data_IF_474727861103
#
_entry.id   IF_474727861103
#
_cell.length_a   1.000
_cell.length_b   1.000
_cell.length_c   1.000
_cell.angle_alpha   90.00
_cell.angle_beta   90.00
_cell.angle_gamma   90.00
#
_symmetry.space_group_name_H-M   'P 1'
#
loop_
_entity.id
_entity.type
_entity.pdbx_description
1 polymer ?
#
# COMPACT_ATOMS: atom_id res chain seq x y z
N UNK A 1 28.87 17.86 -24.48
CA UNK A 1 28.06 16.77 -24.38
C UNK A 1 26.89 16.88 -24.53
N UNK A 2 26.31 17.31 -25.16
CA UNK A 2 24.70 17.98 -25.57
C UNK A 2 23.88 16.70 -25.00
N UNK A 3 22.85 16.65 -23.91
CA UNK A 3 21.55 15.62 -23.71
C UNK A 3 20.80 16.09 -24.92
N UNK A 4 21.04 15.21 -26.22
CA UNK A 4 19.65 15.16 -26.96
C UNK A 4 18.49 14.62 -26.32
N UNK A 5 17.77 15.41 -25.66
CA UNK A 5 16.53 14.97 -25.57
C UNK A 5 15.87 14.27 -26.16
N UNK A 6 16.24 13.37 -27.22
CA UNK A 6 14.96 12.28 -28.53
C UNK A 6 13.67 12.47 -27.17
N UNK A 7 12.45 13.44 -27.72
CA UNK A 7 11.09 13.03 -27.48
C UNK A 7 10.41 12.25 -28.08
N UNK A 8 10.21 11.37 -27.58
CA UNK A 8 9.40 10.32 -28.42
C UNK A 8 7.85 10.57 -29.03
N UNK A 9 8.30 11.54 -30.69
CA UNK A 9 7.11 12.14 -31.08
C UNK A 9 6.73 10.94 -31.64
N UNK A 10 6.88 9.47 -32.05
CA UNK A 10 5.94 8.66 -32.91
C UNK A 10 4.71 8.44 -32.04
N UNK A 11 4.52 9.08 -30.77
CA UNK A 11 3.39 8.23 -30.07
C UNK A 11 2.18 8.71 -30.46
N UNK A 12 2.24 10.01 -31.30
CA UNK A 12 0.44 10.90 -32.05
C UNK A 12 0.41 10.09 -33.04
N UNK A 13 1.85 9.80 -33.73
CA UNK A 13 1.42 9.21 -34.91
C UNK A 13 1.03 7.31 -35.01
N UNK A 14 0.45 6.86 -33.89
CA UNK A 14 -0.06 5.92 -34.18
C UNK A 14 -1.58 5.74 -34.01
N UNK A 15 -2.42 4.91 -34.50
CA UNK A 15 -3.84 4.14 -34.64
C UNK A 15 -4.16 4.67 -33.53
N UNK A 16 -5.47 5.22 -33.17
CA UNK A 16 -6.13 5.41 -31.71
C UNK A 16 -6.07 4.43 -31.46
N UNK A 17 -6.52 3.44 -31.56
CA UNK A 17 -6.69 2.12 -30.80
C UNK A 17 -5.24 1.50 -30.32
N UNK A 18 -4.42 1.44 -30.88
CA UNK A 18 -2.83 1.24 -30.20
C UNK A 18 -2.14 2.42 -28.97
N UNK A 19 -2.86 4.17 -29.49
CA UNK A 19 -2.47 4.81 -28.42
C UNK A 19 -3.79 4.45 -27.13
N UNK A 20 -4.49 4.15 -27.12
CA UNK A 20 -5.48 3.64 -26.04
C UNK A 20 -5.58 2.30 -25.85
N UNK A 21 -5.12 1.47 -26.12
CA UNK A 21 -4.38 0.16 -25.55
C UNK A 21 -2.95 0.49 -24.68
N UNK A 22 -1.89 1.61 -25.47
CA UNK A 22 -0.89 1.70 -24.49
C UNK A 22 -1.53 2.19 -22.95
N UNK A 23 -2.19 3.25 -23.26
CA UNK A 23 -2.65 3.99 -22.31
C UNK A 23 -3.48 2.87 -21.29
N UNK A 24 -4.24 2.39 -21.25
CA UNK A 24 -5.18 0.83 -20.63
C UNK A 24 -3.51 0.18 -20.13
N UNK A 25 -2.42 -0.17 -20.65
CA UNK A 25 -1.32 -1.10 -20.09
C UNK A 25 -0.25 -0.05 -19.30
N UNK A 26 -1.27 1.15 -19.15
CA UNK A 26 0.01 2.32 -18.33
C UNK A 26 -0.67 2.46 -17.27
N UNK A 27 -1.64 2.11 -17.04
CA UNK A 27 -2.71 2.37 -15.87
C UNK A 27 -2.30 1.30 -14.39
N UNK A 28 -2.05 1.96 -13.22
CA UNK A 28 -1.44 1.30 -12.66
C UNK A 28 -2.85 0.15 -11.61
N UNK A 29 -2.13 -0.84 -11.00
CA UNK A 29 -2.33 -1.86 -10.38
C UNK A 29 -2.18 -1.03 -9.05
N UNK A 30 -2.77 -0.52 -8.27
CA UNK A 30 -2.98 0.18 -6.56
C UNK A 30 -3.70 -1.10 -5.76
N UNK A 31 -3.14 -0.77 -4.34
CA UNK A 31 -3.92 -0.68 -3.24
C UNK A 31 -4.36 0.39 -2.72
N UNK A 32 -5.60 0.35 -2.55
CA UNK A 32 -6.72 1.39 -2.18
C UNK A 32 -6.94 1.15 -0.76
N UNK A 33 -6.01 2.12 0.10
CA UNK A 33 -6.48 1.88 1.54
C UNK A 33 -7.74 2.76 1.86
N UNK A 34 -8.46 1.87 2.92
CA UNK A 34 -9.96 2.71 3.38
C UNK A 34 -9.77 3.41 5.01
N UNK A 35 -8.99 3.30 5.02
CA UNK A 35 -8.41 4.02 6.55
C UNK A 35 -6.55 4.46 6.70
N UNK A 36 -6.14 5.02 7.76
CA UNK A 36 -5.13 5.21 8.08
C UNK A 36 -4.52 3.94 8.98
N UNK A 37 -3.68 3.89 8.48
CA UNK A 37 -2.35 3.02 9.54
C UNK A 37 -1.91 4.01 10.51
N UNK A 38 -2.01 3.16 11.99
CA UNK A 38 -1.64 4.07 12.81
C UNK A 38 -0.03 4.18 12.96
N UNK A 39 -0.07 5.46 13.04
CA UNK A 39 1.25 6.32 12.90
C UNK A 39 2.48 5.92 14.12
N UNK A 40 1.47 6.16 15.46
CA UNK A 40 2.52 6.04 16.83
C UNK A 40 3.00 4.87 17.46
N UNK A 41 2.93 3.79 16.65
CA UNK A 41 3.25 2.36 17.31
C UNK A 41 1.92 1.79 17.93
N UNK A 42 1.46 0.86 18.18
CA UNK A 42 0.31 0.44 19.07
C UNK A 42 0.60 0.63 20.22
N UNK A 43 -0.41 0.36 21.13
CA UNK A 43 -0.48 0.34 23.26
C UNK A 43 0.49 -0.72 23.23
N UNK A 44 0.26 -1.92 22.25
CA UNK A 44 1.23 -2.94 22.49
C UNK A 44 2.09 -3.45 22.06
N UNK A 45 2.61 -2.86 20.78
CA UNK A 45 3.86 -2.89 19.62
C UNK A 45 5.25 -2.56 20.05
N UNK A 46 5.96 -3.05 19.92
CA UNK A 46 7.62 -2.85 20.64
C UNK A 46 8.05 -1.71 20.43
N UNK A 47 8.06 -0.76 19.10
CA UNK A 47 8.45 0.01 18.51
C UNK A 47 7.55 1.08 17.42
N UNK A 48 7.28 2.60 17.59
CA UNK A 48 6.78 3.07 16.72
C UNK A 48 7.36 2.85 15.31
N UNK A 49 6.29 2.91 13.83
CA UNK A 49 7.19 2.67 12.81
C UNK A 49 7.86 3.63 12.58
N UNK A 50 9.18 3.27 11.43
CA UNK A 50 9.79 3.92 10.80
C UNK A 50 9.35 5.08 10.19
N UNK A 51 8.35 5.60 9.71
CA UNK A 51 7.87 6.26 8.80
C UNK A 51 6.06 6.60 9.58
N UNK A 52 5.91 8.17 9.01
CA UNK A 52 4.60 8.81 9.03
C UNK A 52 3.76 8.46 7.85
N UNK A 53 2.61 7.03 8.00
CA UNK A 53 2.43 6.22 6.62
C UNK A 53 0.84 6.90 6.07
N UNK A 54 0.48 7.90 7.26
CA UNK A 54 -0.72 8.78 6.93
C UNK A 54 -0.08 9.63 5.75
N UNK A 55 0.94 10.03 5.48
CA UNK A 55 1.63 10.72 4.32
C UNK A 55 1.15 10.11 3.04
N UNK A 56 2.09 8.87 3.32
CA UNK A 56 1.82 7.82 1.94
C UNK A 56 0.32 7.60 1.55
N UNK A 57 -0.55 7.25 2.93
CA UNK A 57 -1.70 7.24 2.64
C UNK A 57 -2.33 8.28 1.54
N UNK A 58 -2.38 9.45 1.92
CA UNK A 58 -2.64 10.39 1.30
C UNK A 58 -2.42 11.15 0.08
N UNK A 59 -0.88 10.89 -0.24
CA UNK A 59 -0.83 10.33 -1.57
C UNK A 59 -1.41 9.21 -2.42
N UNK A 60 -1.59 7.90 -2.08
CA UNK A 60 -1.68 6.88 -2.69
C UNK A 60 -3.61 6.72 -2.95
N UNK A 61 -4.14 8.39 -1.96
CA UNK A 61 -5.88 8.38 -2.41
C UNK A 61 -5.56 8.99 -3.31
N UNK A 62 -5.09 9.89 -4.36
CA UNK A 62 -5.26 10.51 -5.49
C UNK A 62 -5.79 9.70 -6.68
N UNK A 63 -5.74 10.59 -7.41
CA UNK A 63 -6.14 10.03 -9.21
C UNK A 63 -4.79 9.31 -9.73
N UNK A 64 -4.47 8.30 -10.21
CA UNK A 64 -3.22 8.25 -10.88
C UNK A 64 -2.54 9.21 -11.95
N UNK A 65 -1.09 9.24 -11.63
CA UNK A 65 -0.60 10.11 -12.44
C UNK A 65 -0.59 10.23 -14.05
N UNK A 66 -1.57 9.08 -14.49
CA UNK A 66 -1.71 8.92 -16.22
C UNK A 66 -3.01 10.07 -16.22
N UNK A 67 -3.97 9.95 -15.42
CA UNK A 67 -4.87 10.63 -15.63
C UNK A 67 -4.60 12.84 -15.51
N UNK A 68 -3.58 13.00 -15.70
CA UNK A 68 -2.80 13.98 -15.81
C UNK A 68 -2.04 14.41 -17.03
N UNK A 69 -1.81 13.91 -17.48
CA UNK A 69 -0.95 13.45 -18.58
C UNK A 69 -1.37 14.37 -20.04
N UNK A 70 -2.71 14.06 -20.51
CA UNK A 70 -3.16 14.49 -21.63
C UNK A 70 -4.85 14.35 -21.54
N UNK A 71 -5.68 14.53 -22.20
CA UNK A 71 -6.74 14.60 -22.31
C UNK A 71 -7.45 13.13 -22.73
N UNK A 72 -6.53 12.17 -23.63
CA UNK A 72 -6.59 10.77 -23.91
C UNK A 72 -6.76 9.97 -22.69
N UNK A 73 -5.65 10.10 -22.53
CA UNK A 73 -5.26 9.33 -20.89
C UNK A 73 -6.27 9.75 -19.70
N UNK A 74 -6.69 10.78 -19.66
CA UNK A 74 -7.28 11.37 -18.52
C UNK A 74 -8.76 10.39 -19.00
N UNK A 75 -9.07 10.09 -20.40
CA UNK A 75 -10.45 9.60 -20.82
C UNK A 75 -10.36 7.93 -20.16
N UNK A 76 -9.59 7.88 -20.68
CA UNK A 76 -9.00 6.08 -20.06
C UNK A 76 -8.55 5.68 -18.61
N UNK A 77 -8.12 6.34 -17.73
CA UNK A 77 -8.14 6.98 -16.80
C UNK A 77 -9.62 6.83 -15.48
N UNK A 78 -10.28 7.21 -16.63
CA UNK A 78 -11.98 7.23 -15.81
C UNK A 78 -12.64 6.78 -16.83
N UNK A 79 -12.44 5.83 -17.49
CA UNK A 79 -13.24 4.67 -18.41
C UNK A 79 -13.96 3.68 -16.84
N UNK A 80 -12.73 3.09 -16.03
CA UNK A 80 -13.26 2.75 -14.53
C UNK A 80 -13.17 3.29 -13.61
N UNK A 81 -12.36 4.21 -13.15
CA UNK A 81 -11.65 5.13 -12.62
C UNK A 81 -12.44 5.97 -11.60
N UNK A 82 -12.67 6.19 -10.56
CA UNK A 82 -13.61 7.42 -10.29
C UNK A 82 -12.98 7.62 -8.73
N UNK A 83 -13.42 8.85 -7.90
CA UNK A 83 -13.83 8.60 -6.45
C UNK A 83 -14.66 8.37 -5.63
N UNK A 84 -14.65 6.99 -5.03
CA UNK A 84 -15.56 6.48 -4.23
C UNK A 84 -16.24 8.05 -3.47
N UNK A 85 -17.68 8.02 -3.73
CA UNK A 85 -18.67 8.58 -3.15
C UNK A 85 -18.63 8.31 -1.48
N UNK A 86 -18.76 9.25 -0.75
CA UNK A 86 -18.42 9.03 0.49
C UNK A 86 -20.37 8.68 0.46
N UNK A 87 -21.04 7.60 0.20
CA UNK A 87 -22.18 6.45 0.26
C UNK A 87 -21.87 6.39 1.41
N UNK A 88 -23.02 6.60 2.65
CA UNK A 88 -22.73 5.85 4.09
C UNK A 88 -22.86 4.35 3.58
N UNK A 89 -22.17 3.80 4.30
CA UNK A 89 -21.62 2.42 4.48
C UNK A 89 -23.87 1.94 4.69
N UNK A 90 -23.97 1.10 3.98
CA UNK A 90 -25.50 0.62 4.16
C UNK A 90 -25.48 -0.14 5.76
N UNK A 91 -26.21 0.04 5.98
CA UNK A 91 -27.19 -0.15 8.16
C UNK A 91 -26.65 -1.54 7.93
N UNK A 92 -26.57 -2.10 7.06
CA UNK A 92 -26.14 -3.67 7.13
C UNK A 92 -24.75 -4.04 6.95
N UNK A 93 -23.87 -3.03 7.04
CA UNK A 93 -22.43 -3.50 6.97
C UNK A 93 -21.86 -2.10 7.64
N UNK A 94 -22.35 -1.57 9.09
CA UNK A 94 -21.76 -0.76 9.41
C UNK A 94 -20.27 -1.08 10.27
N UNK A 95 -19.14 0.30 9.59
CA UNK A 95 -17.87 0.60 10.03
C UNK A 95 -17.37 1.44 10.17
N UNK A 96 -17.44 2.32 11.13
CA UNK A 96 -17.02 3.61 11.61
C UNK A 96 -15.75 3.49 12.23
N UNK A 97 -15.04 4.49 12.06
CA UNK A 97 -13.76 4.79 13.01
C UNK A 97 -13.18 6.51 12.26
N UNK A 98 -12.48 7.02 13.40
CA UNK A 98 -11.98 7.92 13.37
C UNK A 98 -10.93 7.96 12.39
N UNK A 99 -10.42 6.83 11.96
CA UNK A 99 -9.03 6.79 11.31
C UNK A 99 -9.87 6.66 9.34
N UNK A 100 -10.92 6.41 9.50
CA UNK A 100 -11.64 6.16 8.28
C UNK A 100 -10.88 7.04 7.27
N UNK A 101 -11.11 6.71 5.56
CA UNK A 101 -10.67 7.50 4.77
C UNK A 101 -11.93 7.48 3.98
N UNK A 102 -12.62 9.04 3.44
CA UNK A 102 -13.52 9.14 3.38
C UNK A 102 -13.51 9.34 1.63
N UNK A 103 -12.52 9.99 1.02
CA UNK A 103 -12.38 9.97 -0.33
C UNK A 103 -11.14 9.81 -1.25
N UNK A 104 -11.27 8.15 -1.58
CA UNK A 104 -10.00 7.90 -2.13
C UNK A 104 -10.43 7.46 -3.73
N UNK A 105 -9.69 7.56 -4.89
CA UNK A 105 -9.45 7.39 -6.06
C UNK A 105 -9.89 5.60 -5.85
N UNK A 106 -10.26 4.93 -6.63
CA UNK A 106 -10.44 3.62 -7.04
C UNK A 106 -10.71 3.03 -8.37
N UNK A 107 -10.14 2.19 -8.90
CA UNK A 107 -10.28 1.19 -10.25
C UNK A 107 -11.05 0.00 -9.98
N UNK A 108 -12.07 -0.03 -9.80
CA UNK A 108 -12.73 -1.33 -9.46
C UNK A 108 -12.23 -2.63 -10.34
N UNK A 109 -12.01 -2.84 -11.18
CA UNK A 109 -11.75 -3.25 -12.29
C UNK A 109 -9.82 -3.83 -12.46
N UNK A 110 -9.30 -3.41 -11.54
CA UNK A 110 -7.72 -3.68 -11.25
C UNK A 110 -7.14 -3.24 -9.66
N UNK A 111 -7.70 -2.51 -8.63
CA UNK A 111 -7.51 -2.10 -7.51
C UNK A 111 -7.72 -3.44 -6.54
N UNK A 112 -7.24 -3.17 -5.58
CA UNK A 112 -7.46 -3.93 -4.16
C UNK A 112 -7.74 -3.21 -2.87
N UNK A 113 -8.49 -3.48 -2.14
CA UNK A 113 -8.70 -2.56 -1.27
C UNK A 113 -8.14 -3.49 -0.16
N UNK A 114 -7.65 -2.42 1.13
CA UNK A 114 -6.87 -2.56 1.79
C UNK A 114 -7.19 -2.09 3.24
N UNK A 115 -7.62 -2.57 4.13
CA UNK A 115 -7.65 -2.41 5.94
C UNK A 115 -6.67 -2.45 6.37
N UNK A 116 -6.39 -1.40 7.11
CA UNK A 116 -4.84 -0.99 8.12
C UNK A 116 -5.48 -1.51 9.17
N UNK A 117 -6.48 -0.73 9.51
CA UNK A 117 -7.55 -1.54 11.53
C UNK A 117 -7.43 -2.46 11.90
N UNK A 118 -7.05 -2.77 13.03
CA UNK A 118 -6.92 -4.08 13.84
C UNK A 118 -7.97 -3.61 14.69
N UNK A 119 -8.28 -4.66 15.86
CA UNK A 119 -9.06 -4.01 16.37
C UNK A 119 -8.22 -3.53 17.85
N UNK A 120 -6.84 -3.76 17.90
CA UNK A 120 -5.98 -3.46 19.25
C UNK A 120 -5.77 -1.23 18.55
N UNK A 121 -6.18 -1.07 17.42
CA UNK A 121 -6.28 0.15 17.53
C UNK A 121 -7.64 1.03 18.29
N UNK A 122 -8.71 0.60 18.52
CA UNK A 122 -9.33 1.09 19.62
C UNK A 122 -8.91 1.41 20.89
N UNK A 123 -7.83 0.98 21.85
CA UNK A 123 -6.99 2.04 22.41
C UNK A 123 -6.68 3.35 22.03
N UNK A 124 -6.50 3.74 21.35
CA UNK A 124 -5.88 5.19 20.73
C UNK A 124 -6.88 5.85 19.51
N UNK A 125 -8.29 4.71 18.95
CA UNK A 125 -8.69 5.40 18.21
C UNK A 125 -10.50 4.75 18.32
N UNK A 126 -11.76 5.87 18.15
CA UNK A 126 -12.62 4.91 18.39
C UNK A 126 -13.69 4.17 16.83
N UNK A 127 -13.66 3.33 16.99
CA UNK A 127 -14.07 2.33 16.23
C UNK A 127 -15.51 1.48 16.52
N UNK A 128 -16.29 1.18 15.59
CA UNK A 128 -17.68 0.96 15.84
C UNK A 128 -18.06 -0.49 14.85
N UNK A 129 -18.84 -1.40 14.85
CA UNK A 129 -18.96 -1.92 13.79
C UNK A 129 -17.74 -3.49 13.42
N UNK A 130 -18.47 -3.97 12.51
CA UNK A 130 -17.10 -4.85 12.23
C UNK A 130 -16.64 -4.84 10.67
N UNK A 131 -15.49 -4.06 11.06
CA UNK A 131 -14.17 -3.61 9.87
C UNK A 131 -13.81 -4.67 8.89
N UNK A 132 -14.31 -6.16 9.06
CA UNK A 132 -13.93 -7.22 8.39
C UNK A 132 -15.00 -7.69 7.61
N UNK A 133 -16.35 -7.29 7.71
CA UNK A 133 -17.44 -7.51 6.94
C UNK A 133 -17.15 -6.25 5.88
N UNK A 134 -16.71 -4.76 6.68
CA UNK A 134 -17.01 -3.65 5.67
C UNK A 134 -15.90 -3.83 4.60
N UNK A 135 -14.20 -4.54 5.14
CA UNK A 135 -13.51 -5.34 4.22
C UNK A 135 -14.20 -5.62 2.90
N UNK A 136 -14.72 -6.80 3.64
CA UNK A 136 -15.51 -7.63 2.34
C UNK A 136 -16.66 -7.38 1.51
N UNK A 137 -17.46 -6.44 1.94
CA UNK A 137 -18.38 -5.54 1.37
C UNK A 137 -17.50 -4.83 0.15
N UNK A 138 -16.52 -4.06 0.66
CA UNK A 138 -16.42 -3.36 -0.28
C UNK A 138 -15.34 -3.90 -1.53
N UNK A 139 -14.55 -4.62 -1.14
CA UNK A 139 -13.55 -5.66 -1.94
C UNK A 139 -14.12 -6.78 -2.84
N UNK A 140 -15.80 -6.52 -2.67
CA UNK A 140 -16.73 -7.28 -3.32
C UNK A 140 -17.06 -6.43 -4.97
N UNK A 141 -16.40 -5.14 -4.78
CA UNK A 141 -16.33 -4.13 -5.78
C UNK A 141 -15.21 -3.69 -6.67
N UNK A 142 -14.09 -4.59 -5.68
CA UNK A 142 -13.30 -4.24 -6.41
C UNK A 142 -11.94 -5.91 -6.84
N UNK A 143 -11.25 -5.65 -7.30
CA UNK A 143 -10.38 -7.18 -7.78
C UNK A 143 -10.21 -7.82 -6.42
N UNK A 144 -10.18 -7.33 -5.75
CA UNK A 144 -10.01 -7.99 -4.01
C UNK A 144 -9.71 -6.99 -2.93
N UNK A 145 -9.72 -7.97 -1.55
CA UNK A 145 -8.83 -7.31 -0.32
C UNK A 145 -8.31 -7.67 0.32
N UNK A 146 -7.42 -7.12 1.02
CA UNK A 146 -6.39 -7.30 2.11
C UNK A 146 -6.56 -6.61 3.33
N UNK A 147 -5.50 -7.05 4.56
CA UNK A 147 -5.57 -6.92 5.54
C UNK A 147 -4.81 -6.97 6.51
N UNK A 148 -4.51 -6.43 7.67
CA UNK A 148 -3.20 -6.99 8.36
C UNK A 148 -3.13 -8.19 9.01
N UNK A 149 -2.21 -8.96 9.12
CA UNK A 149 -1.98 -10.13 9.94
C UNK A 149 -2.41 -10.06 11.19
N UNK A 150 -1.99 -9.01 11.96
CA UNK A 150 -2.26 -8.90 13.32
C UNK A 150 -3.43 -8.52 13.93
N UNK A 151 -4.74 -8.73 12.64
CA UNK A 151 -6.13 -8.74 12.79
C UNK A 151 -6.93 -9.55 13.25
N UNK A 152 -6.11 -11.08 13.07
CA UNK A 152 -6.14 -12.20 13.34
C UNK A 152 -6.11 -12.57 14.88
N UNK A 153 -5.01 -11.75 15.60
CA UNK A 153 -4.65 -11.71 17.37
C UNK A 153 -5.62 -11.44 18.01
N UNK A 154 -7.05 -10.84 17.31
CA UNK A 154 -8.19 -10.08 18.42
C UNK A 154 -9.05 -11.16 18.48
N UNK A 155 -9.47 -11.00 19.73
CA UNK A 155 -10.76 -11.77 20.09
C UNK A 155 -12.05 -11.22 19.64
N UNK A 156 -12.31 -10.32 19.38
CA UNK A 156 -13.24 -9.88 18.27
C UNK A 156 -13.13 -9.02 17.32
N UNK A 157 -14.24 -8.48 16.56
CA UNK A 157 -14.48 -7.13 15.73
C UNK A 157 -15.88 -6.69 15.81
N UNK A 158 -15.64 -5.37 16.52
CA UNK A 158 -16.71 -4.48 17.03
C UNK A 158 -17.24 -5.28 18.36
N UNK A 159 -18.51 -5.99 18.09
CA UNK A 159 -19.13 -6.24 19.70
C UNK A 159 -19.21 -8.37 19.12
N UNK A 160 -18.46 -9.04 17.96
CA UNK A 160 -19.32 -9.99 17.89
C UNK A 160 -17.33 -10.90 17.76
N UNK A 161 -17.78 -11.99 18.40
CA UNK A 161 -16.01 -13.03 17.95
C UNK A 161 -15.47 -12.90 16.57
N UNK A 162 -14.20 -13.00 16.54
CA UNK A 162 -13.85 -12.83 15.43
C UNK A 162 -14.08 -14.43 14.67
N UNK A 163 -14.40 -15.75 15.41
CA UNK A 163 -14.56 -16.69 14.70
C UNK A 163 -15.87 -16.91 13.85
N UNK A 164 -16.36 -15.82 14.44
CA UNK A 164 -17.91 -15.58 13.78
C UNK A 164 -18.04 -14.97 12.26
N UNK A 165 -16.59 -14.30 12.31
CA UNK A 165 -16.44 -13.69 10.98
C UNK A 165 -15.63 -14.17 9.78
N UNK A 166 -15.51 -15.68 9.70
CA UNK A 166 -14.89 -16.45 8.82
C UNK A 166 -16.03 -16.38 7.45
N UNK A 167 -17.25 -15.93 7.67
CA UNK A 167 -17.99 -15.88 6.24
C UNK A 167 -17.63 -14.38 5.34
N UNK A 168 -17.19 -13.16 6.04
CA UNK A 168 -16.60 -12.22 5.48
C UNK A 168 -14.93 -12.51 4.78
N UNK A 169 -14.39 -13.55 5.46
CA UNK A 169 -13.54 -13.65 4.86
C UNK A 169 -13.33 -14.98 3.37
N UNK A 170 -14.81 -15.58 3.47
CA UNK A 170 -15.06 -16.69 2.34
C UNK A 170 -14.96 -15.64 1.16
N UNK A 171 -16.05 -14.56 1.42
CA UNK A 171 -16.18 -13.20 0.64
C UNK A 171 -15.13 -12.53 0.02
N UNK A 172 -13.96 -12.77 0.24
CA UNK A 172 -12.64 -12.07 0.28
C UNK A 172 -11.94 -12.72 -1.42
N UNK A 173 -12.69 -12.54 -2.68
CA UNK A 173 -12.01 -12.90 -3.66
C UNK A 173 -10.75 -12.33 -3.69
N UNK A 174 -9.76 -13.40 -3.65
CA UNK A 174 -8.48 -12.82 -3.84
C UNK A 174 -7.46 -12.22 -2.83
N UNK A 175 -8.35 -12.87 -1.72
CA UNK A 175 -7.71 -12.34 -0.29
C UNK A 175 -6.29 -12.16 0.07
N UNK A 176 -5.61 -10.98 1.27
CA UNK A 176 -4.44 -11.24 0.85
C UNK A 176 -4.48 -10.62 1.99
N UNK A 177 -3.41 -11.50 3.22
CA UNK A 177 -2.98 -11.13 4.24
C UNK A 177 -1.47 -10.74 4.74
N UNK A 178 -1.34 -9.16 4.79
CA UNK A 178 -0.04 -8.52 5.20
C UNK A 178 0.75 -9.28 5.87
N UNK A 179 1.35 -10.35 6.19
CA UNK A 179 2.04 -10.45 6.92
C UNK A 179 3.53 -9.61 7.78
N UNK A 180 3.33 -8.44 6.83
CA UNK A 180 4.83 -7.46 7.22
C UNK A 180 4.85 -6.17 6.31
N UNK A 181 5.02 -4.72 6.52
CA UNK A 181 4.99 -3.88 6.05
C UNK A 181 6.85 -3.62 6.03
N UNK A 182 6.90 -3.16 4.67
CA UNK A 182 8.38 -2.58 4.65
C UNK A 182 8.20 -0.98 4.14
N UNK A 183 9.09 -0.06 4.37
CA UNK A 183 8.83 1.37 3.95
C UNK A 183 10.17 1.48 3.32
N UNK A 184 10.39 2.25 2.18
CA UNK A 184 11.12 2.32 0.85
C UNK A 184 11.17 4.28 0.83
N UNK A 185 12.41 4.40 2.05
CA UNK A 185 12.28 6.03 1.66
C UNK A 185 13.36 6.36 0.32
N UNK A 186 12.65 7.18 -0.53
CA UNK A 186 13.48 7.04 -1.80
C UNK A 186 12.53 8.43 -2.65
N UNK A 187 13.08 9.07 -3.51
CA UNK A 187 12.71 10.10 -4.36
C UNK A 187 11.73 9.52 -5.12
N UNK A 188 10.45 9.84 -5.98
CA UNK A 188 9.87 9.31 -6.75
C UNK A 188 10.03 9.46 -8.40
N UNK A 189 11.65 9.83 -8.21
CA UNK A 189 12.19 9.26 -9.75
C UNK A 189 13.01 8.47 -9.45
N UNK A 190 13.50 7.74 -8.27
CA UNK A 190 14.02 6.52 -8.16
C UNK A 190 12.75 5.62 -8.19
N UNK A 191 11.74 5.64 -7.30
CA UNK A 191 11.23 4.81 -7.19
C UNK A 191 10.30 4.61 -9.14
N UNK A 192 10.08 5.47 -9.73
CA UNK A 192 9.72 5.59 -11.00
C UNK A 192 10.99 4.41 -12.01
N UNK A 193 11.85 4.88 -11.75
CA UNK A 193 12.87 4.67 -12.46
C UNK A 193 13.48 2.56 -12.46
N UNK A 194 12.66 2.23 -10.79
CA UNK A 194 12.66 0.68 -11.02
C UNK A 194 11.62 -0.04 -11.40
N UNK A 195 10.55 0.62 -12.02
CA UNK A 195 9.22 -0.06 -12.14
C UNK A 195 8.55 -0.74 -10.81
N UNK A 196 8.88 -0.41 -10.06
CA UNK A 196 8.78 -1.44 -9.17
C UNK A 196 7.23 -0.66 -8.07
N UNK A 197 7.09 0.82 -8.33
CA UNK A 197 6.12 1.38 -7.69
C UNK A 197 5.30 1.97 -8.75
N UNK A 198 5.40 1.01 -9.75
CA UNK A 198 4.41 1.71 -11.09
C UNK A 198 5.19 2.17 -12.03
N UNK A 199 4.99 2.18 -12.85
CA UNK A 199 5.60 3.41 -14.36
C UNK A 199 5.75 4.57 -14.14
N UNK A 200 5.02 5.06 -13.68
CA UNK A 200 5.23 6.66 -13.22
C UNK A 200 5.02 6.83 -11.48
N UNK A 201 5.57 5.78 -10.65
CA UNK A 201 5.68 5.63 -9.38
C UNK A 201 5.00 6.51 -7.95
N UNK A 202 3.31 6.35 -8.96
CA UNK A 202 2.48 5.95 -8.11
C UNK A 202 1.61 5.54 -7.79
N UNK A 203 2.08 3.91 -7.67
CA UNK A 203 1.72 3.07 -7.20
C UNK A 203 2.21 2.78 -5.55
N UNK A 204 2.00 4.13 -4.91
CA UNK A 204 2.66 3.94 -3.86
C UNK A 204 2.94 3.12 -2.85
N UNK A 205 1.89 2.00 -3.35
CA UNK A 205 1.39 0.31 -2.26
C UNK A 205 1.57 0.02 -2.97
N UNK A 206 2.53 -1.46 -2.63
CA UNK A 206 2.50 -2.95 -3.24
C UNK A 206 2.53 -3.64 -2.32
N UNK A 207 1.22 -5.12 -2.58
CA UNK A 207 1.21 -6.67 -2.10
C UNK A 207 1.97 -7.45 -3.15
N UNK A 208 3.27 -7.80 -2.45
CA UNK A 208 3.80 -9.11 -3.21
C UNK A 208 3.69 -10.28 -2.19
N UNK A 209 3.18 -11.51 -3.14
CA UNK A 209 3.33 -12.53 -2.29
C UNK A 209 4.68 -13.35 -1.96
N UNK A 210 4.24 -13.94 -1.21
CA UNK A 210 5.50 -14.21 -0.33
C UNK A 210 5.89 -15.54 -1.40
N UNK A 211 5.33 -15.97 -2.30
CA UNK A 211 5.66 -17.02 -3.43
C UNK A 211 6.51 -16.13 -4.67
N UNK A 212 6.63 -15.15 -4.80
CA UNK A 212 7.07 -14.46 -5.64
C UNK A 212 8.51 -13.42 -4.98
N UNK A 213 9.58 -14.83 -5.32
CA UNK A 213 10.96 -14.70 -5.01
C UNK A 213 11.60 -13.74 -5.54
N UNK A 214 11.26 -13.55 -6.70
CA UNK A 214 11.95 -12.89 -7.45
C UNK A 214 11.34 -10.93 -7.40
N UNK A 215 9.86 -11.30 -7.18
CA UNK A 215 9.37 -9.40 -6.97
C UNK A 215 10.19 -9.19 -5.25
N UNK A 216 9.93 -10.43 -4.52
CA UNK A 216 10.16 -9.83 -3.29
C UNK A 216 11.84 -9.25 -3.25
N UNK A 217 12.51 -10.00 -3.33
CA UNK A 217 13.88 -9.62 -3.48
C UNK A 217 14.38 -8.46 -3.98
N UNK A 218 13.63 -7.76 -5.77
CA UNK A 218 14.07 -7.15 -6.04
C UNK A 218 13.11 -5.70 -4.91
N UNK A 219 12.28 -6.16 -4.48
CA UNK A 219 11.55 -4.75 -3.63
C UNK A 219 12.86 -4.88 -2.17
N UNK A 220 13.15 -5.72 -1.28
CA UNK A 220 14.49 -5.76 -0.33
C UNK A 220 15.37 -5.16 -1.13
N UNK A 221 16.08 -5.23 -1.77
CA UNK A 221 17.45 -5.11 -2.53
C UNK A 221 17.43 -3.66 -2.82
N UNK A 222 16.06 -2.95 -3.32
CA UNK A 222 15.76 -1.76 -3.44
C UNK A 222 15.61 -0.84 -1.71
N UNK A 223 14.68 -1.41 -0.93
CA UNK A 223 14.36 -0.81 0.14
C UNK A 223 16.00 -1.10 0.74
N UNK A 224 16.64 -2.19 1.09
CA UNK A 224 18.19 -1.81 1.95
C UNK A 224 19.18 -1.20 1.16
N UNK A 225 19.17 -0.88 -0.23
CA UNK A 225 20.13 0.23 -0.83
C UNK A 225 19.42 1.54 -0.47
N UNK A 226 18.39 1.51 -0.46
CA UNK A 226 17.82 2.95 0.10
C UNK A 226 18.16 3.42 1.61
N UNK A 227 17.97 2.45 2.41
CA UNK A 227 18.38 2.70 3.97
C UNK A 227 20.11 2.44 3.92
N UNK A 228 20.89 2.40 3.01
CA UNK A 228 22.02 2.75 2.86
C UNK A 228 22.87 3.89 3.25
N UNK A 229 23.84 4.19 3.69
CA UNK A 229 24.55 5.55 4.23
C UNK A 229 24.58 6.64 3.88
N UNK A 230 24.34 6.83 2.18
CA UNK A 230 24.41 8.03 1.77
C UNK A 230 23.66 9.61 2.16
N UNK A 231 22.58 9.40 2.71
CA UNK A 231 21.41 10.33 2.61
C UNK A 231 21.23 10.88 4.27
N UNK A 232 22.16 10.78 5.27
CA UNK A 232 21.84 10.91 6.38
C UNK A 232 21.68 10.52 7.52
N UNK A 233 21.96 10.58 8.81
CA UNK A 233 21.72 9.98 9.74
C UNK A 233 19.93 9.31 10.12
N UNK A 234 20.11 7.58 9.74
CA UNK A 234 18.97 7.73 10.17
C UNK A 234 18.33 7.07 11.46
N UNK A 235 17.17 7.69 11.78
CA UNK A 235 16.21 7.36 12.97
C UNK A 235 15.84 6.70 13.43
N UNK A 236 15.19 5.74 12.68
CA UNK A 236 14.65 4.33 12.86
C UNK A 236 14.97 3.48 11.49
N UNK A 237 15.60 2.61 11.89
CA UNK A 237 16.07 1.38 10.97
C UNK A 237 15.35 0.48 10.95
N UNK A 238 14.67 0.05 10.44
CA UNK A 238 14.06 -1.25 9.68
C UNK A 238 14.77 -2.43 9.72
N UNK A 239 13.94 -3.44 10.15
CA UNK A 239 14.43 -4.69 9.49
C UNK A 239 14.25 -5.57 8.58
N UNK A 240 15.44 -5.79 7.90
CA UNK A 240 14.72 -6.36 6.30
C UNK A 240 15.32 -7.89 6.26
N UNK A 241 15.12 -8.33 7.72
CA UNK A 241 15.17 -10.14 7.45
C UNK A 241 14.12 -11.05 6.65
N UNK A 242 14.87 -11.74 6.04
CA UNK A 242 13.53 -12.33 4.34
C UNK A 242 13.36 -13.91 5.53
N UNK A 243 11.66 -13.85 5.41
CA UNK A 243 11.23 -15.05 6.29
C UNK A 243 11.58 -16.12 4.50
N UNK A 244 11.28 -17.41 5.11
CA UNK A 244 11.15 -18.10 3.96
C UNK A 244 9.46 -18.19 3.33
N UNK A 245 9.27 -19.02 2.53
CA UNK A 245 7.38 -18.83 2.16
C UNK A 245 7.19 -19.61 3.28
N UNK A 246 7.69 -20.75 3.54
CA UNK A 246 6.99 -21.89 4.30
C UNK A 246 7.02 -21.44 5.63
N UNK A 247 7.76 -20.59 6.12
CA UNK A 247 7.53 -20.53 7.47
C UNK A 247 6.84 -18.94 7.11
N UNK A 248 6.35 -18.20 6.77
CA UNK A 248 5.28 -17.37 6.94
C UNK A 248 4.10 -18.46 6.68
N UNK A 249 3.87 -19.21 5.44
CA UNK A 249 2.62 -20.07 5.09
C UNK A 249 2.00 -20.83 6.46
N UNK A 250 3.18 -20.95 7.20
CA UNK A 250 3.01 -22.27 8.67
C UNK A 250 2.78 -21.20 9.65
N UNK A 251 3.23 -20.01 9.72
CA UNK A 251 3.25 -19.15 10.62
C UNK A 251 1.00 -18.51 10.63
N UNK A 252 1.06 -18.33 9.19
CA UNK A 252 -0.66 -18.26 8.58
C UNK A 252 -1.32 -18.86 8.94
N UNK A 253 -1.26 -20.29 8.78
CA UNK A 253 -2.10 -21.50 8.67
C UNK A 253 -2.19 -21.66 10.06
N UNK A 254 -1.00 -21.67 11.15
CA UNK A 254 -1.19 -21.93 12.43
C UNK A 254 -2.42 -20.62 13.22
N UNK A 255 -2.88 -19.55 12.72
CA UNK A 255 -2.87 -18.30 13.28
C UNK A 255 -4.38 -18.43 12.86
N UNK A 256 -4.42 -18.60 11.55
CA UNK A 256 -5.99 -19.13 11.26
C UNK A 256 -6.34 -20.14 12.03
N UNK A 257 -5.83 -21.06 11.94
CA UNK A 257 -6.79 -22.64 12.72
C UNK A 257 -6.84 -21.88 14.00
N UNK A 258 -6.01 -20.94 14.76
CA UNK A 258 -6.68 -20.79 16.22
C UNK A 258 -7.58 -19.90 16.25
N UNK A 259 -8.01 -18.80 15.31
CA UNK A 259 -8.67 -17.93 15.15
C UNK A 259 -10.40 -19.14 14.84
N UNK A 260 -9.88 -19.72 13.89
CA UNK A 260 -11.66 -20.14 13.31
C UNK A 260 -11.52 -21.51 13.03
N UNK A 261 -10.88 -22.34 13.87
CA UNK A 261 -10.96 -23.81 14.05
C UNK A 261 -10.04 -24.32 12.76
N UNK A 262 -9.03 -25.23 12.53
CA UNK A 262 -8.21 -25.70 11.56
C UNK A 262 -9.06 -26.15 10.16
N UNK A 263 -10.18 -26.91 10.55
CA UNK A 263 -10.99 -27.42 9.19
C UNK A 263 -11.67 -25.95 8.41
N UNK A 264 -12.16 -24.95 8.92
CA UNK A 264 -12.72 -23.89 8.71
C UNK A 264 -11.46 -23.11 7.64
N UNK A 265 -10.28 -22.72 8.56
CA UNK A 265 -9.39 -22.50 8.17
C UNK A 265 -8.93 -22.73 6.47
N UNK A 266 -8.84 -23.86 6.30
CA UNK A 266 -7.97 -24.59 5.24
C UNK A 266 -8.95 -24.36 3.81
N UNK A 267 -9.99 -23.56 4.01
CA UNK A 267 -11.12 -23.56 3.18
C UNK A 267 -10.93 -21.88 2.38
N UNK A 268 -10.27 -20.96 3.76
CA UNK A 268 -10.43 -20.05 2.89
C UNK A 268 -9.15 -19.70 1.96
N UNK A 269 -9.33 -18.88 1.12
CA UNK A 269 -8.70 -18.06 -0.18
C UNK A 269 -7.84 -16.96 0.52
N UNK A 270 -7.03 -17.21 1.26
CA UNK A 270 -6.11 -15.98 1.36
C UNK A 270 -4.83 -16.59 1.42
N UNK A 271 -4.41 -15.70 1.26
CA UNK A 271 -2.79 -15.36 0.43
C UNK A 271 -1.33 -14.23 1.54
N UNK A 272 -0.63 -15.42 2.26
CA UNK A 272 -0.11 -13.83 2.67
C UNK A 272 0.89 -13.38 1.75
N UNK A 273 1.09 -12.32 1.65
CA UNK A 273 1.67 -11.08 1.35
C UNK A 273 2.92 -10.28 2.16
N UNK A 274 3.49 -9.28 1.53
CA UNK A 274 4.47 -8.49 2.30
C UNK A 274 3.79 -7.43 1.50
N UNK A 275 3.25 -6.19 2.05
CA UNK A 275 3.22 -4.73 2.28
C UNK A 275 4.88 -4.43 1.31
N UNK A 276 4.63 -2.98 0.46
CA UNK A 276 6.28 -2.57 0.42
C UNK A 276 5.13 -0.99 0.21
N UNK A 277 5.49 -0.06 1.07
CA UNK A 277 5.16 1.52 1.17
C UNK A 277 6.17 2.29 0.71
N UNK A 278 5.99 3.21 -0.08
CA UNK A 278 6.41 4.20 -0.53
C UNK A 278 6.99 5.49 -0.09
N UNK A 279 7.94 5.95 0.83
CA UNK A 279 7.69 6.80 1.24
C UNK A 279 8.88 8.01 0.73
N UNK A 280 8.05 9.15 -0.23
CA UNK A 280 8.71 10.34 -0.82
C UNK A 280 8.99 11.13 0.26
N UNK A 281 8.93 11.12 1.36
CA UNK A 281 9.29 12.37 2.64
C UNK A 281 10.52 12.15 3.28
N UNK A 282 11.35 10.56 3.55
CA UNK A 282 12.34 10.74 4.04
C UNK A 282 12.35 10.50 6.08
N UNK A 283 10.86 10.59 6.37
CA UNK A 283 10.44 10.47 7.51
C UNK A 283 11.54 9.70 8.69
N UNK A 284 12.32 8.92 8.28
CA UNK A 284 13.41 7.69 9.05
C UNK A 284 14.40 8.30 9.20
N UNK A 285 14.30 9.43 8.17
CA UNK A 285 16.12 10.62 9.00
C UNK A 285 15.54 11.55 9.59
N UNK A 286 17.01 12.14 10.29
CA UNK A 286 16.57 13.04 11.42
C UNK A 286 16.66 14.45 11.07
N UNK A 287 16.43 14.57 9.42
CA UNK A 287 16.17 16.03 8.90
C UNK A 287 14.93 16.23 8.44
N UNK A 288 13.61 14.90 8.96
CA UNK A 288 12.84 14.24 7.38
C UNK A 288 11.40 14.81 8.13
N UNK A 289 11.01 15.65 9.21
CA UNK A 289 9.78 15.80 9.78
C UNK A 289 9.03 16.18 8.72
N UNK A 290 9.55 16.63 7.94
CA UNK A 290 8.24 17.97 6.57
C UNK A 290 9.08 18.07 5.24
N UNK A 291 10.58 17.74 5.37
CA UNK A 291 11.29 17.83 3.58
C UNK A 291 10.54 16.57 2.69
N UNK A 292 10.57 16.62 1.67
CA UNK A 292 10.72 15.75 0.51
C UNK A 292 12.32 15.24 0.34
N UNK A 293 11.99 14.17 -0.09
CA UNK A 293 13.44 13.58 -0.56
C UNK A 293 14.50 14.23 -1.22
N UNK A 294 13.60 14.98 -2.01
CA UNK A 294 14.46 15.70 -3.10
C UNK A 294 14.97 16.79 -2.46
N UNK A 295 14.57 17.41 -1.63
CA UNK A 295 14.86 18.42 -1.00
C UNK A 295 16.23 17.96 -0.25
N UNK A 296 16.09 16.80 0.35
CA UNK A 296 17.58 16.26 1.24
C UNK A 296 18.47 15.71 0.31
N UNK A 297 18.11 14.74 -1.11
CA UNK A 297 19.46 14.05 -1.94
C UNK A 297 20.12 15.61 -2.13
N UNK A 298 19.71 16.93 -2.66
CA UNK A 298 20.43 18.18 -2.81
C UNK A 298 20.97 18.40 -2.37
N UNK A 299 20.60 18.70 -0.79
CA UNK A 299 22.02 18.70 0.29
C UNK A 299 22.81 18.07 0.09
N UNK A 300 22.66 16.67 0.18
CA UNK A 300 24.04 15.64 0.49
C UNK A 300 25.16 16.02 -0.99
N UNK A 301 24.28 16.69 -2.23
CA UNK A 301 25.56 16.79 -3.10
C UNK A 301 26.23 18.12 -3.10
N UNK A 302 26.46 19.01 -2.32
CA UNK A 302 27.00 20.21 -1.98
C UNK A 302 28.34 19.86 -1.17
N UNK A 303 29.08 19.63 -2.36
CA UNK A 303 30.60 19.74 -1.97
C UNK A 303 30.87 21.51 -2.57
N UNK A 304 31.05 22.18 -1.79
CA UNK A 304 32.41 23.26 -1.78
C UNK A 304 31.61 24.42 -3.30
N UNK A 305 30.73 25.37 -2.60
CA UNK A 305 31.06 26.89 -3.20
C UNK A 305 31.72 27.63 -3.06
N UNK A 306 32.96 27.94 -2.97
CA UNK A 306 34.17 28.71 -2.42
C UNK A 306 33.30 30.07 -2.14
N UNK A 307 34.09 30.48 -1.34
CA UNK A 307 34.51 32.04 -0.82
C UNK A 307 35.27 32.31 -1.72
N UNK A 308 35.30 33.34 -2.97
CA UNK A 308 36.39 34.39 -2.82
C UNK A 308 35.38 35.95 -3.31
#
# INVERSE_FOLDING_TARGET
>A
MENDTQDFHCFSRLPAELRLAIWRECLPNRVVEIDYPWDDGGVFGLDPPACKLQQTTNLNRRAPMISRVCRESRLVAFESGHFREDGSTPEEVPWNSDIRVDKTWIDPSRDTIHLNWTPAYSAGYWGDGSALDHLAWSAAKARGGSFMFDYLDNTCDGDVYIKERIGALRKLQHGVIVMRVIIVHTTLENAAKTGLFGLLGDAYIQLVDISDETRLNAFFDFAEKCESKPNGYITGKQDFRRETPESARKLLNDRLAYAFDAQAARTLPLRPAIMFRFCPYWCNHSIGNFRRAKDVANEGSGESLHMR
#
